data_IF_259728792049
#
_entry.id   IF_259728792049
#
_cell.length_a   1.000
_cell.length_b   1.000
_cell.length_c   1.000
_cell.angle_alpha   90.00
_cell.angle_beta   90.00
_cell.angle_gamma   90.00
#
_symmetry.space_group_name_H-M   'P 1'
#
loop_
_entity.id
_entity.type
_entity.pdbx_description
1 polymer ?
#
# COMPACT_ATOMS: atom_id res chain seq x y z
N UNK A 1 -10.79 -25.05 2.22
CA UNK A 1 -9.70 -25.06 1.92
C UNK A 1 -10.38 -24.46 0.82
N UNK A 2 -10.71 -24.69 1.56
CA UNK A 2 -11.15 -24.44 0.89
C UNK A 2 -11.08 -24.81 -0.57
N UNK A 3 -9.80 -25.88 -1.53
CA UNK A 3 -9.51 -26.02 -2.12
C UNK A 3 -9.80 -25.24 -3.72
N UNK A 4 -9.15 -23.69 -3.71
CA UNK A 4 -9.34 -22.48 -4.78
C UNK A 4 -8.28 -22.32 -4.67
N UNK A 5 -7.28 -22.48 -5.98
CA UNK A 5 -6.29 -21.48 -6.35
C UNK A 5 -6.31 -20.08 -6.06
N UNK A 6 -5.12 -19.73 -5.40
CA UNK A 6 -5.23 -17.79 -5.71
C UNK A 6 -5.50 -17.73 -7.28
N UNK A 7 -4.68 -18.37 -8.11
CA UNK A 7 -5.25 -18.00 -9.50
C UNK A 7 -6.56 -17.75 -10.08
N UNK A 8 -7.51 -18.63 -9.76
CA UNK A 8 -8.55 -18.44 -9.95
C UNK A 8 -9.56 -17.33 -9.23
N UNK A 9 -9.20 -17.37 -8.14
CA UNK A 9 -9.75 -16.12 -7.48
C UNK A 9 -9.24 -15.05 -7.82
N UNK A 10 -8.16 -14.61 -8.23
CA UNK A 10 -7.78 -13.27 -8.78
C UNK A 10 -8.28 -13.14 -10.24
N UNK A 11 -8.53 -13.91 -10.20
CA UNK A 11 -9.15 -14.13 -12.52
C UNK A 11 -10.20 -13.46 -11.95
N UNK A 12 -11.32 -14.29 -11.38
CA UNK A 12 -12.46 -13.60 -10.90
C UNK A 12 -12.64 -12.44 -10.16
N UNK A 13 -11.94 -11.96 -9.35
CA UNK A 13 -11.57 -10.65 -8.61
C UNK A 13 -11.43 -9.70 -9.72
N UNK A 14 -10.34 -9.99 -10.46
CA UNK A 14 -10.03 -8.70 -11.97
C UNK A 14 -11.49 -8.52 -12.47
N UNK A 15 -12.24 -9.65 -13.02
CA UNK A 15 -12.95 -9.46 -13.95
C UNK A 15 -14.22 -8.81 -13.38
N UNK A 16 -14.41 -8.75 -12.07
CA UNK A 16 -15.29 -7.57 -11.44
C UNK A 16 -14.63 -6.38 -11.10
N UNK A 17 -13.62 -6.30 -10.55
CA UNK A 17 -13.20 -5.19 -9.95
C UNK A 17 -11.68 -4.49 -10.79
N UNK A 18 -11.64 -5.12 -11.93
CA UNK A 18 -10.23 -4.60 -12.89
C UNK A 18 -9.20 -4.71 -12.41
N UNK A 19 -8.81 -5.00 -10.88
CA UNK A 19 -7.67 -5.48 -10.35
C UNK A 19 -7.53 -6.92 -9.77
N UNK A 20 -6.45 -7.30 -9.33
CA UNK A 20 -6.44 -8.56 -8.67
C UNK A 20 -6.35 -8.48 -7.00
N UNK A 21 -6.53 -9.24 -6.44
CA UNK A 21 -6.83 -9.07 -5.00
C UNK A 21 -5.46 -8.57 -4.19
N UNK A 22 -4.51 -8.49 -4.62
CA UNK A 22 -3.25 -8.42 -4.04
C UNK A 22 -3.04 -6.76 -4.91
N UNK A 23 -3.18 -6.32 -5.86
CA UNK A 23 -3.26 -5.22 -6.40
C UNK A 23 -4.17 -4.37 -5.56
N UNK A 24 -5.17 -4.87 -5.08
CA UNK A 24 -6.50 -4.01 -4.84
C UNK A 24 -6.09 -3.71 -3.13
N UNK A 25 -5.51 -4.94 -2.15
CA UNK A 25 -4.86 -4.60 -1.05
C UNK A 25 -3.73 -3.95 -0.87
N UNK A 26 -2.91 -3.79 -1.81
CA UNK A 26 -1.98 -3.14 -1.92
C UNK A 26 -2.21 -1.54 -1.63
N UNK A 27 -3.31 -1.74 -2.71
CA UNK A 27 -3.96 0.11 -2.66
C UNK A 27 -4.15 0.49 -1.58
N UNK A 28 -5.02 -0.37 -0.85
CA UNK A 28 -5.74 0.13 0.69
C UNK A 28 -4.65 -0.02 1.66
N UNK A 29 -3.61 -0.52 1.47
CA UNK A 29 -2.09 -0.75 2.19
C UNK A 29 -1.84 0.83 2.42
N UNK A 30 -1.57 1.10 1.20
CA UNK A 30 -0.57 2.72 0.92
C UNK A 30 -1.77 3.57 0.97
N UNK A 31 -3.07 3.61 0.56
CA UNK A 31 -3.88 4.50 1.12
C UNK A 31 -3.75 4.95 2.37
N UNK A 32 -3.77 3.55 3.74
CA UNK A 32 -3.75 3.91 4.79
C UNK A 32 -1.79 4.62 4.80
N UNK A 33 -1.50 3.93 4.74
CA UNK A 33 0.10 4.39 5.35
C UNK A 33 0.07 6.30 4.66
N UNK A 34 -0.60 6.68 3.41
CA UNK A 34 -0.81 8.24 3.36
C UNK A 34 -1.14 8.98 4.41
N UNK A 35 -2.23 8.65 4.99
CA UNK A 35 -2.89 9.24 5.80
C UNK A 35 -2.24 8.71 7.22
N UNK A 36 -1.93 8.19 7.37
CA UNK A 36 -0.62 8.19 8.68
C UNK A 36 0.48 9.03 8.30
N UNK A 37 0.74 9.15 6.95
CA UNK A 37 1.91 10.33 6.88
C UNK A 37 1.29 11.28 7.27
N UNK A 38 0.34 11.60 7.11
CA UNK A 38 0.22 13.50 6.93
C UNK A 38 -0.81 13.36 8.66
N UNK A 39 -1.40 12.23 9.29
CA UNK A 39 -1.45 13.11 10.15
C UNK A 39 -0.90 12.19 11.37
N UNK A 40 -0.08 12.15 11.29
CA UNK A 40 1.22 11.44 13.08
C UNK A 40 2.09 11.78 12.37
N UNK A 41 3.06 11.72 13.66
CA UNK A 41 4.62 12.09 13.67
C UNK A 41 4.95 10.68 13.62
N UNK A 42 4.78 9.74 13.68
CA UNK A 42 4.96 8.41 13.42
C UNK A 42 6.41 8.40 12.51
N UNK A 43 7.63 7.37 12.33
CA UNK A 43 8.82 7.37 11.54
C UNK A 43 8.03 6.32 10.39
N UNK A 44 8.76 6.77 9.21
CA UNK A 44 8.05 6.29 8.19
C UNK A 44 8.45 4.67 8.00
N UNK A 45 9.20 4.00 8.76
CA UNK A 45 9.52 2.70 8.76
C UNK A 45 8.41 2.17 9.49
N UNK A 46 8.11 3.03 10.88
CA UNK A 46 6.83 2.16 11.86
C UNK A 46 5.51 2.41 10.91
N UNK A 47 5.40 3.22 10.87
CA UNK A 47 4.17 3.65 9.01
C UNK A 47 3.88 2.02 8.34
N UNK A 48 5.33 1.92 7.42
CA UNK A 48 5.18 0.87 6.71
C UNK A 48 4.85 -0.47 7.82
N UNK A 49 5.85 -0.34 8.39
CA UNK A 49 5.10 -1.71 9.42
C UNK A 49 3.82 -2.18 9.92
N UNK A 50 3.12 -1.02 10.15
CA UNK A 50 2.08 -1.03 10.72
C UNK A 50 0.83 -1.53 9.66
N UNK A 51 1.49 -0.52 8.48
CA UNK A 51 0.23 -1.11 7.39
C UNK A 51 0.63 -2.56 6.41
N UNK A 52 1.66 -3.25 6.86
CA UNK A 52 2.05 -4.45 6.14
C UNK A 52 2.76 -4.88 5.80
N UNK A 53 4.16 -3.53 5.89
CA UNK A 53 5.31 -3.63 5.09
C UNK A 53 6.40 -4.11 5.67
N UNK A 54 7.20 -5.25 5.45
CA UNK A 54 7.97 -5.64 6.11
C UNK A 54 9.33 -5.06 5.91
N UNK A 55 9.41 -4.77 4.44
CA UNK A 55 10.47 -4.03 4.08
C UNK A 55 10.51 -2.63 3.71
N UNK A 56 11.15 -1.75 4.20
CA UNK A 56 11.01 -0.77 3.96
C UNK A 56 11.12 -0.13 2.52
N UNK A 57 12.23 -0.66 1.83
CA UNK A 57 12.73 -0.21 0.60
C UNK A 57 11.65 -0.65 0.25
N UNK A 58 10.88 -1.87 -0.23
CA UNK A 58 9.74 -2.17 -1.07
C UNK A 58 8.26 -1.17 -1.11
N UNK A 59 8.07 -1.06 0.22
CA UNK A 59 7.18 0.15 0.55
C UNK A 59 7.43 1.21 -0.05
N UNK A 60 8.57 1.80 -0.23
CA UNK A 60 8.78 2.96 -0.54
C UNK A 60 8.72 2.84 -1.96
N UNK A 61 9.25 1.80 -2.51
CA UNK A 61 9.00 2.02 -4.36
C UNK A 61 8.12 1.53 -4.68
N UNK A 62 6.84 1.20 -3.58
CA UNK A 62 5.72 0.92 -4.43
C UNK A 62 4.52 2.22 -4.19
N UNK A 63 4.69 2.74 -3.04
CA UNK A 63 4.45 4.28 -3.20
C UNK A 63 4.57 5.17 -3.72
N UNK A 64 6.04 5.06 -4.41
CA UNK A 64 6.26 6.15 -5.20
C UNK A 64 5.24 5.73 -6.64
N UNK A 65 5.39 4.35 -6.79
CA UNK A 65 4.81 3.95 -8.18
C UNK A 65 3.10 4.53 -8.06
N UNK A 66 2.83 4.55 -6.61
CA UNK A 66 1.35 4.91 -6.84
C UNK A 66 0.77 6.44 -6.55
N UNK A 67 1.87 6.79 -5.66
CA UNK A 67 1.62 8.34 -5.40
C UNK A 67 2.37 9.56 -6.58
N UNK A 68 3.62 8.85 -7.22
CA UNK A 68 4.44 9.60 -8.14
C UNK A 68 5.51 10.37 -7.38
N UNK A 69 5.56 10.25 -6.04
CA UNK A 69 6.66 10.93 -4.84
C UNK A 69 6.76 9.70 -3.60
N UNK A 70 7.79 9.86 -2.97
CA UNK A 70 8.38 8.58 -1.92
C UNK A 70 7.60 9.40 -0.66
N UNK A 71 7.89 8.20 -0.03
CA UNK A 71 6.76 8.95 1.40
C UNK A 71 7.67 9.39 2.32
N UNK A 72 8.46 9.93 2.48
CA UNK A 72 9.34 10.95 2.98
C UNK A 72 8.60 12.30 2.36
N UNK A 73 8.48 12.44 1.27
CA UNK A 73 8.18 14.08 0.33
C UNK A 73 6.71 13.96 1.15
N UNK A 74 5.63 13.69 1.22
CA UNK A 74 4.30 13.20 1.81
C UNK A 74 4.14 14.35 3.44
N UNK A 75 5.06 13.91 4.37
CA UNK A 75 5.66 14.58 5.55
C UNK A 75 5.89 15.57 5.49
N UNK A 76 6.61 16.27 4.11
CA UNK A 76 7.19 17.47 4.01
C UNK A 76 5.90 18.06 3.29
N UNK A 77 4.79 17.68 2.66
CA UNK A 77 3.69 18.16 2.00
C UNK A 77 2.71 18.79 3.48
N UNK A 78 2.53 17.97 4.39
CA UNK A 78 1.95 18.05 5.30
C UNK A 78 2.34 19.15 6.41
N UNK A 79 3.68 19.71 5.99
CA UNK A 79 3.86 20.80 7.10
C UNK A 79 3.98 22.10 6.28
N UNK A 80 3.79 22.09 4.98
CA UNK A 80 3.32 23.16 4.34
C UNK A 80 2.15 23.69 4.15
#
# INVERSE_FOLDING_TARGET
KLGKNPSYINTVFKKVYGNTIKQTLSDYRLKEAQKLLRRSNLKIIDIAAECGYSDIFYFSKRYKAKFGYPPSEESLKQNL
#
